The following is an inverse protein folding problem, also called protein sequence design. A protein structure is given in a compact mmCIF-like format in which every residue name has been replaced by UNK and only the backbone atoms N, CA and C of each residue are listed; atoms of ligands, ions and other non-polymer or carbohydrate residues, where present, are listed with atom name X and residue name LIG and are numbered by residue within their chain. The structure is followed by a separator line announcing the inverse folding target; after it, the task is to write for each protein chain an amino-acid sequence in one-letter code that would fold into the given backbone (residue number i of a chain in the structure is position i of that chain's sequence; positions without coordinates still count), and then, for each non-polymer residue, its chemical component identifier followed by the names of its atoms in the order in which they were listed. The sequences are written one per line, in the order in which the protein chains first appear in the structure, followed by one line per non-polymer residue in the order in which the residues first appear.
data_IF_275479609917
#
_entry.id   IF_275479609917
#
_cell.length_a   1.000
_cell.length_b   1.000
_cell.length_c   1.000
_cell.angle_alpha   90.00
_cell.angle_beta   90.00
_cell.angle_gamma   90.00
#
_symmetry.space_group_name_H-M   'P 1'
#
loop_
_entity.id
_entity.type
_entity.pdbx_description
1 polymer ?
#
# COMPACT_ATOMS: atom_id res chain seq x y z
N UNK A 1 5.64 -76.51 -49.30
CA UNK A 1 4.09 -76.89 -48.58
C UNK A 1 3.91 -75.65 -48.09
N UNK A 2 3.02 -74.40 -48.67
CA UNK A 2 2.52 -73.88 -48.11
C UNK A 2 1.25 -73.46 -48.44
N UNK A 3 0.11 -74.02 -48.16
CA UNK A 3 -1.45 -73.27 -48.37
C UNK A 3 -1.87 -72.57 -48.59
N UNK A 4 -2.12 -71.55 -49.46
CA UNK A 4 -2.60 -70.30 -49.22
C UNK A 4 -4.20 -71.04 -49.53
N UNK A 5 -4.48 -70.79 -48.07
CA UNK A 5 -5.93 -71.29 -47.73
C UNK A 5 -6.60 -69.68 -48.23
N UNK A 6 -7.55 -69.52 -49.03
CA UNK A 6 -8.43 -68.82 -49.43
C UNK A 6 -9.33 -68.42 -48.04
N UNK A 7 -9.53 -67.03 -47.48
CA UNK A 7 -9.62 -66.49 -46.30
C UNK A 7 -11.55 -65.84 -46.91
N UNK A 8 -12.11 -67.22 -45.94
CA UNK A 8 -13.48 -66.43 -46.47
C UNK A 8 -13.95 -65.09 -46.45
N UNK A 9 -14.46 -64.03 -47.49
CA UNK A 9 -14.20 -62.76 -48.22
C UNK A 9 -14.96 -62.08 -46.57
N UNK A 10 -16.08 -63.30 -45.34
CA UNK A 10 -16.33 -62.37 -44.52
C UNK A 10 -15.34 -62.33 -42.93
N UNK A 11 -14.57 -63.13 -43.49
CA UNK A 11 -13.27 -62.66 -42.84
C UNK A 11 -12.40 -61.21 -43.05
N UNK A 12 -12.30 -61.23 -44.18
CA UNK A 12 -11.23 -59.91 -44.54
C UNK A 12 -12.27 -59.09 -44.40
N UNK A 13 -13.85 -58.80 -44.22
CA UNK A 13 -15.04 -57.44 -43.51
C UNK A 13 -14.68 -57.42 -42.13
N UNK A 14 -14.27 -58.41 -41.37
CA UNK A 14 -14.19 -58.73 -39.77
C UNK A 14 -12.84 -57.78 -39.61
N UNK A 15 -12.03 -58.39 -39.98
CA UNK A 15 -10.49 -57.73 -40.17
C UNK A 15 -10.33 -56.41 -40.16
N UNK A 16 -10.82 -55.86 -41.77
CA UNK A 16 -10.98 -54.36 -41.83
C UNK A 16 -11.92 -53.40 -40.68
N UNK A 17 -12.83 -54.00 -40.72
CA UNK A 17 -14.21 -53.49 -39.48
C UNK A 17 -13.56 -53.16 -38.47
N UNK A 18 -12.68 -54.47 -37.76
CA UNK A 18 -11.92 -53.99 -36.53
C UNK A 18 -10.67 -53.69 -36.42
N UNK A 19 -9.91 -53.68 -37.51
CA UNK A 19 -8.83 -52.48 -37.97
C UNK A 19 -9.22 -50.81 -37.79
N UNK A 20 -10.53 -50.10 -38.55
CA UNK A 20 -10.54 -49.13 -37.96
C UNK A 20 -11.61 -48.95 -36.89
N UNK A 21 -12.05 -49.71 -36.46
CA UNK A 21 -12.30 -49.79 -35.09
C UNK A 21 -11.35 -49.23 -33.81
N UNK A 22 -10.59 -50.08 -34.18
CA UNK A 22 -9.31 -50.48 -33.33
C UNK A 22 -8.79 -48.68 -33.19
N UNK A 23 -8.04 -48.43 -34.46
CA UNK A 23 -7.85 -47.54 -35.09
C UNK A 23 -8.47 -46.12 -34.56
N UNK A 24 -9.91 -46.27 -34.39
CA UNK A 24 -10.97 -44.93 -33.76
C UNK A 24 -10.26 -45.06 -32.12
N UNK A 25 -10.73 -46.06 -32.19
CA UNK A 25 -10.47 -46.13 -30.49
C UNK A 25 -9.01 -45.39 -29.67
N UNK A 26 -7.75 -46.08 -30.62
CA UNK A 26 -6.75 -45.45 -30.17
C UNK A 26 -6.55 -44.09 -30.64
N UNK A 27 -6.99 -43.52 -31.74
CA UNK A 27 -7.18 -41.79 -31.45
C UNK A 27 -7.97 -41.36 -30.56
N UNK A 28 -9.15 -41.50 -30.16
CA UNK A 28 -9.64 -41.05 -29.19
C UNK A 28 -9.00 -40.81 -28.21
N UNK A 29 -8.48 -42.18 -27.62
CA UNK A 29 -7.71 -41.86 -26.33
C UNK A 29 -6.60 -41.88 -26.62
N UNK A 30 -5.51 -41.10 -27.43
CA UNK A 30 -4.29 -40.09 -27.91
C UNK A 30 -4.80 -39.08 -27.74
N UNK A 31 -5.83 -38.70 -28.54
CA UNK A 31 -6.28 -37.24 -28.53
C UNK A 31 -6.79 -36.87 -27.14
N UNK A 32 -7.72 -37.53 -26.29
CA UNK A 32 -8.44 -37.60 -24.61
C UNK A 32 -6.92 -37.14 -23.76
N UNK A 33 -6.01 -38.01 -24.01
CA UNK A 33 -4.69 -37.76 -23.65
C UNK A 33 -4.11 -36.51 -23.61
N UNK A 34 -3.84 -36.37 -24.86
CA UNK A 34 -2.69 -35.27 -24.93
C UNK A 34 -3.37 -34.20 -24.68
N UNK A 35 -5.02 -33.63 -24.81
CA UNK A 35 -6.01 -33.02 -23.94
C UNK A 35 -5.58 -32.41 -22.90
N UNK A 36 -5.59 -34.21 -21.80
CA UNK A 36 -5.87 -33.79 -20.70
C UNK A 36 -4.61 -33.28 -20.34
N UNK A 37 -3.50 -33.82 -20.79
CA UNK A 37 -1.98 -33.58 -20.25
C UNK A 37 -1.02 -31.86 -20.66
N UNK A 38 -2.15 -31.61 -21.62
CA UNK A 38 -2.06 -29.91 -22.11
C UNK A 38 -3.06 -28.80 -21.13
N UNK A 39 -4.32 -29.31 -20.69
CA UNK A 39 -4.94 -28.38 -19.59
C UNK A 39 -4.19 -28.90 -18.12
N UNK A 40 -3.62 -29.80 -18.00
CA UNK A 40 -2.62 -30.12 -16.49
C UNK A 40 -1.73 -29.25 -16.30
N UNK A 41 -0.51 -29.22 -17.71
CA UNK A 41 0.53 -28.25 -17.09
C UNK A 41 0.72 -27.09 -18.06
N UNK A 42 -1.11 -26.25 -18.72
CA UNK A 42 -0.75 -24.91 -18.98
C UNK A 42 -1.17 -24.01 -17.57
N UNK A 43 -0.98 -24.63 -16.44
CA UNK A 43 -1.05 -24.04 -14.99
C UNK A 43 0.50 -23.79 -14.43
N UNK A 44 0.91 -22.69 -15.58
CA UNK A 44 1.95 -21.76 -15.03
C UNK A 44 1.65 -20.82 -14.06
N UNK A 45 2.83 -20.17 -13.07
CA UNK A 45 2.66 -19.60 -12.42
C UNK A 45 2.51 -17.64 -12.74
N UNK A 46 2.10 -17.69 -14.05
CA UNK A 46 1.78 -16.43 -14.56
C UNK A 46 -0.09 -16.93 -15.84
N UNK A 47 -0.38 -17.73 -15.50
CA UNK A 47 -1.85 -17.86 -15.62
C UNK A 47 -2.70 -16.43 -15.55
N UNK A 48 -2.74 -15.50 -16.90
CA UNK A 48 -3.86 -14.56 -16.82
C UNK A 48 -5.12 -14.94 -15.56
N UNK A 49 -5.51 -14.13 -14.80
CA UNK A 49 -6.73 -14.70 -13.44
C UNK A 49 -8.35 -14.73 -14.78
N UNK A 50 -8.63 -15.62 -15.04
CA UNK A 50 -10.05 -15.61 -15.65
C UNK A 50 -9.81 -16.51 -17.22
N UNK A 51 -8.71 -17.24 -17.64
CA UNK A 51 -8.44 -17.94 -18.78
C UNK A 51 -9.59 -18.31 -19.70
N UNK A 52 -10.45 -19.22 -18.65
CA UNK A 52 -11.38 -19.73 -19.12
C UNK A 52 -13.00 -19.23 -19.09
N UNK A 53 -12.90 -18.12 -18.43
CA UNK A 53 -14.46 -17.15 -18.48
C UNK A 53 -14.18 -16.30 -20.00
N UNK A 54 -15.92 -15.89 -20.00
CA UNK A 54 -16.32 -15.24 -21.02
C UNK A 54 -15.40 -14.32 -20.82
N UNK A 55 -15.40 -13.59 -23.16
CA UNK A 55 -14.52 -12.56 -23.15
C UNK A 55 -15.00 -11.37 -22.04
N UNK A 56 -15.86 -10.86 -21.78
CA UNK A 56 -16.72 -10.42 -21.38
C UNK A 56 -15.92 -10.00 -19.58
N UNK A 57 -16.13 -11.30 -19.25
CA UNK A 57 -16.40 -11.23 -17.65
C UNK A 57 -14.56 -11.31 -17.65
N UNK A 58 -14.06 -11.59 -18.42
CA UNK A 58 -12.68 -11.64 -18.61
C UNK A 58 -11.96 -10.11 -18.21
N UNK A 59 -12.69 -9.44 -19.43
CA UNK A 59 -11.98 -8.01 -18.99
C UNK A 59 -12.41 -7.36 -17.85
N UNK A 60 -13.59 -7.73 -17.31
CA UNK A 60 -14.35 -7.23 -15.83
C UNK A 60 -13.63 -7.46 -14.71
N UNK A 61 -13.13 -8.67 -14.85
CA UNK A 61 -12.22 -8.99 -13.79
C UNK A 61 -10.45 -8.24 -13.78
N UNK A 62 -10.25 -8.35 -15.23
CA UNK A 62 -8.95 -7.52 -15.57
C UNK A 62 -9.03 -5.94 -15.19
N UNK A 63 -10.00 -5.66 -15.26
CA UNK A 63 -10.59 -4.27 -15.17
C UNK A 63 -10.75 -3.82 -13.30
N UNK A 64 -11.14 -4.56 -12.65
CA UNK A 64 -11.25 -4.77 -11.12
C UNK A 64 -9.95 -4.84 -10.64
N UNK A 65 -9.48 -5.90 -11.53
CA UNK A 65 -8.04 -6.31 -10.77
C UNK A 65 -7.01 -4.38 -11.02
N UNK A 66 -6.81 -4.10 -12.07
CA UNK A 66 -6.46 -2.51 -12.17
C UNK A 66 -6.43 -1.68 -11.51
N UNK A 67 -7.90 -1.64 -10.72
CA UNK A 67 -8.57 -0.83 -9.93
C UNK A 67 -7.85 -1.20 -8.49
N UNK A 68 -7.39 -2.71 -8.20
CA UNK A 68 -7.11 -2.82 -7.28
C UNK A 68 -5.33 -1.73 -6.76
N UNK A 69 -4.74 -1.34 -7.63
CA UNK A 69 -3.55 -0.44 -7.61
C UNK A 69 -3.98 0.64 -7.48
N UNK A 70 -5.68 1.65 -7.04
CA UNK A 70 -6.06 2.51 -7.05
C UNK A 70 -6.26 2.36 -5.34
N UNK A 71 -6.06 1.57 -5.00
CA UNK A 71 -6.97 1.06 -3.01
C UNK A 71 -5.31 1.82 -2.70
N UNK A 72 -5.72 2.73 -2.25
CA UNK A 72 -4.33 3.53 -1.27
C UNK A 72 -4.40 3.15 0.06
N UNK A 73 -5.80 2.75 0.87
CA UNK A 73 -5.96 3.03 2.27
C UNK A 73 -5.77 1.07 2.18
N UNK A 74 -4.85 1.09 3.83
CA UNK A 74 -4.98 -0.15 4.27
C UNK A 74 -5.73 -0.01 5.45
N UNK A 75 -6.80 -0.92 5.15
CA UNK A 75 -7.62 -1.41 6.27
C UNK A 75 -6.72 -1.55 7.70
N UNK A 76 -7.55 -1.59 8.85
CA UNK A 76 -6.83 -2.17 10.24
C UNK A 76 -7.20 -3.64 10.10
N UNK A 77 -6.45 -4.79 10.19
CA UNK A 77 -6.77 -6.16 10.56
C UNK A 77 -7.28 -6.84 11.36
N UNK A 78 -6.52 -6.26 12.63
CA UNK A 78 -7.26 -6.98 13.95
C UNK A 78 -8.71 -6.22 14.55
N UNK A 79 -9.67 -7.15 14.72
CA UNK A 79 -10.96 -6.62 15.29
C UNK A 79 -10.79 -7.42 16.89
N UNK A 80 -11.79 -6.93 17.48
CA UNK A 80 -11.90 -7.55 18.84
C UNK A 80 -11.97 -9.20 18.77
N UNK A 81 -12.88 -9.60 17.65
CA UNK A 81 -12.80 -10.79 17.60
C UNK A 81 -11.80 -11.98 17.24
N UNK A 82 -10.69 -11.62 16.63
CA UNK A 82 -9.42 -12.06 16.71
C UNK A 82 -8.77 -12.40 17.52
N UNK A 83 -8.73 -14.09 17.65
CA UNK A 83 -7.52 -13.82 19.28
C UNK A 83 -6.23 -14.29 18.85
N UNK A 84 -5.36 -14.00 20.14
CA UNK A 84 -3.91 -14.02 19.86
C UNK A 84 -3.50 -15.50 19.41
N UNK A 85 -4.24 -16.89 19.31
CA UNK A 85 -4.01 -18.12 18.62
C UNK A 85 -4.34 -18.24 16.87
N UNK A 86 -5.11 -17.08 16.72
CA UNK A 86 -5.31 -17.36 15.15
C UNK A 86 -3.88 -17.47 14.28
N UNK A 87 -3.82 -17.99 13.33
CA UNK A 87 -2.96 -18.00 13.08
C UNK A 87 -2.69 -16.39 11.84
N UNK A 88 -1.34 -15.94 11.94
CA UNK A 88 -1.39 -14.86 10.88
C UNK A 88 -1.70 -13.59 12.41
N UNK A 89 -2.16 -13.80 13.53
CA UNK A 89 -2.22 -12.72 14.14
C UNK A 89 -0.97 -11.80 14.55
N UNK A 90 0.34 -12.37 14.95
CA UNK A 90 1.01 -11.18 15.06
C UNK A 90 1.74 -10.47 13.60
N UNK A 91 1.22 -11.51 12.35
CA UNK A 91 1.39 -10.38 11.46
C UNK A 91 0.19 -9.03 11.24
N UNK A 92 -0.75 -9.13 11.36
CA UNK A 92 -1.72 -8.71 11.08
C UNK A 92 -1.19 -7.40 12.47
N UNK A 93 -0.83 -7.79 13.91
CA UNK A 93 -0.49 -7.24 14.85
C UNK A 93 0.50 -5.65 14.15
N UNK A 94 1.56 -6.67 13.57
CA UNK A 94 2.74 -5.81 13.15
C UNK A 94 2.32 -4.83 11.93
N UNK A 95 1.35 -4.97 10.87
CA UNK A 95 0.82 -4.38 9.71
C UNK A 95 -0.01 -3.28 10.60
N UNK A 96 -0.96 -3.27 11.37
CA UNK A 96 -1.90 -2.34 12.12
C UNK A 96 -0.96 -1.34 13.03
N UNK A 97 0.34 -2.03 13.58
CA UNK A 97 1.08 -1.06 14.31
C UNK A 97 1.75 -0.13 13.79
N UNK A 98 2.38 -0.27 12.57
CA UNK A 98 3.22 0.24 11.35
C UNK A 98 1.76 1.58 10.93
N UNK A 99 0.46 0.73 10.49
CA UNK A 99 -0.43 1.92 10.11
C UNK A 99 -0.39 3.05 11.15
N UNK A 100 -0.83 2.23 12.73
CA UNK A 100 -0.81 3.60 13.83
C UNK A 100 0.38 4.93 13.80
N UNK A 101 1.25 3.80 13.35
CA UNK A 101 2.09 5.19 13.00
C UNK A 101 2.25 5.93 12.02
N UNK A 102 1.70 5.85 11.04
CA UNK A 102 1.57 7.05 10.03
C UNK A 102 0.21 7.71 10.61
N UNK A 103 -0.88 7.43 10.74
CA UNK A 103 -1.41 7.53 11.58
C UNK A 103 -1.33 9.12 12.94
N UNK A 104 -0.27 8.76 13.60
CA UNK A 104 0.24 9.81 14.47
C UNK A 104 1.22 10.49 14.01
N UNK A 105 2.15 10.02 12.87
CA UNK A 105 2.90 10.81 12.36
C UNK A 105 2.02 11.99 11.42
N UNK A 106 1.14 11.24 10.96
CA UNK A 106 -0.34 12.45 9.81
C UNK A 106 -1.01 13.73 10.62
N UNK A 107 -1.32 12.93 12.25
CA UNK A 107 -1.73 14.10 13.45
C UNK A 107 -0.65 15.15 13.56
N UNK A 108 1.10 14.41 13.86
CA UNK A 108 1.51 15.61 14.29
C UNK A 108 2.00 16.40 13.54
N UNK A 109 2.27 16.22 12.22
CA UNK A 109 3.12 17.18 10.98
C UNK A 109 2.07 17.37 9.88
N UNK A 110 0.61 17.04 9.55
CA UNK A 110 -0.03 16.74 8.62
C UNK A 110 0.15 16.50 7.19
N UNK A 111 1.38 15.65 7.29
CA UNK A 111 1.73 14.87 6.15
C UNK A 111 1.36 13.75 6.16
N UNK A 112 0.79 13.13 4.95
CA UNK A 112 0.66 11.58 4.85
C UNK A 112 1.56 11.31 3.84
N UNK A 113 1.79 9.57 3.76
CA UNK A 113 2.33 8.89 2.78
C UNK A 113 1.40 8.71 1.87
N UNK A 114 1.94 9.15 0.55
CA UNK A 114 1.06 9.02 -0.77
C UNK A 114 1.54 7.87 -1.18
N UNK A 115 0.17 7.53 -2.03
CA UNK A 115 -0.14 6.23 -2.24
C UNK A 115 0.79 5.40 -2.65
N UNK A 116 1.84 5.86 -3.21
CA UNK A 116 2.53 5.34 -4.85
C UNK A 116 4.07 5.10 -3.83
N UNK A 117 3.61 5.67 -2.53
CA UNK A 117 5.18 5.76 -1.72
C UNK A 117 5.08 4.44 -0.79
N UNK A 118 6.74 3.85 -0.39
CA UNK A 118 6.56 2.78 0.76
C UNK A 118 7.05 3.85 1.80
N UNK A 119 6.41 2.59 2.90
CA UNK A 119 6.73 3.32 4.15
C UNK A 119 8.10 3.55 4.37
N UNK A 120 8.85 2.63 4.06
CA UNK A 120 10.38 3.07 4.24
C UNK A 120 10.47 4.37 3.81
N UNK A 121 10.24 4.92 2.69
CA UNK A 121 10.71 6.44 2.11
C UNK A 121 9.76 7.42 2.87
N UNK A 122 8.89 7.08 3.19
CA UNK A 122 8.05 8.15 4.03
C UNK A 122 8.76 8.07 5.30
N UNK A 123 8.88 7.26 6.21
CA UNK A 123 9.49 7.34 7.54
C UNK A 123 11.23 7.84 7.36
N UNK A 124 11.59 7.90 5.98
CA UNK A 124 13.11 8.15 5.84
C UNK A 124 13.35 9.76 5.54
N UNK A 125 12.14 10.13 4.93
CA UNK A 125 11.76 11.68 5.00
C UNK A 125 11.74 12.44 6.15
N UNK A 126 11.03 11.77 7.49
CA UNK A 126 10.94 12.54 8.37
C UNK A 126 11.88 12.21 9.12
N UNK A 127 12.81 11.64 8.94
CA UNK A 127 14.13 11.34 9.88
C UNK A 127 15.41 12.52 10.07
N UNK A 128 14.96 13.28 9.27
CA UNK A 128 15.73 14.83 8.86
C UNK A 128 14.88 16.07 10.25
N UNK A 129 13.42 15.74 10.10
CA UNK A 129 12.34 16.42 11.32
C UNK A 129 12.20 16.01 12.56
N UNK A 130 11.19 15.13 12.41
CA UNK A 130 10.34 14.45 13.57
C UNK A 130 10.76 13.11 14.34
N UNK A 131 11.82 12.36 13.32
CA UNK A 131 12.19 11.27 13.70
C UNK A 131 13.79 11.32 14.20
N UNK A 132 14.33 12.42 14.10
CA UNK A 132 15.46 12.93 14.09
C UNK A 132 16.36 12.40 15.45
N UNK A 133 15.48 11.93 16.12
CA UNK A 133 16.34 10.99 17.56
C UNK A 133 16.31 9.90 17.29
N UNK A 134 15.53 8.99 16.84
CA UNK A 134 15.65 7.93 16.05
C UNK A 134 16.49 7.22 15.40
N UNK A 135 16.61 8.05 15.20
CA UNK A 135 17.89 8.29 13.71
C UNK A 135 17.50 7.16 12.55
N UNK A 136 18.13 6.47 11.05
CA UNK A 136 17.91 6.26 9.90
C UNK A 136 18.15 4.74 10.51
N UNK A 137 19.09 3.96 11.06
CA UNK A 137 18.97 3.02 11.64
C UNK A 137 17.61 2.09 12.04
N UNK A 138 17.27 2.40 13.22
CA UNK A 138 15.61 2.11 13.84
C UNK A 138 15.07 2.15 12.47
N UNK A 139 14.66 3.27 11.69
CA UNK A 139 13.61 3.27 10.43
C UNK A 139 14.07 1.85 9.67
N UNK A 140 15.02 2.17 9.44
CA UNK A 140 15.56 0.64 8.23
C UNK A 140 15.35 -0.49 9.01
N UNK A 141 15.28 -0.76 10.29
CA UNK A 141 14.95 -2.22 11.01
C UNK A 141 13.68 -1.99 11.23
N UNK A 142 13.12 -1.12 11.57
CA UNK A 142 11.22 -1.24 11.51
C UNK A 142 10.86 -1.27 9.77
N UNK A 143 11.00 -1.03 8.93
CA UNK A 143 10.54 -1.28 8.01
C UNK A 143 11.36 -2.90 7.70
N UNK A 144 12.54 -3.26 7.74
CA UNK A 144 12.80 -4.73 7.51
C UNK A 144 11.89 -5.85 8.28
N UNK A 145 11.68 -5.47 9.25
CA UNK A 145 10.40 -6.25 10.49
C UNK A 145 9.21 -6.42 9.53
N UNK A 146 8.72 -5.21 9.09
CA UNK A 146 7.40 -4.77 9.14
C UNK A 146 7.45 -5.49 7.22
N UNK A 147 8.15 -5.03 6.46
CA UNK A 147 8.42 -5.73 5.13
C UNK A 147 8.17 -7.53 5.22
N UNK A 148 8.74 -8.08 5.64
CA UNK A 148 9.04 -9.35 6.53
C UNK A 148 7.39 -10.11 6.93
N UNK A 149 7.12 -9.03 7.85
CA UNK A 149 5.50 -9.29 8.46
C UNK A 149 4.46 -9.43 7.07
N UNK A 150 4.89 -8.73 5.87
CA UNK A 150 3.71 -8.51 5.01
C UNK A 150 3.96 -8.86 3.87
N UNK A 151 5.40 -9.59 3.50
CA UNK A 151 5.25 -10.26 1.92
C UNK A 151 6.34 -11.53 1.78
N UNK A 152 7.02 -11.47 3.57
CA UNK A 152 7.65 -12.66 3.44
C UNK A 152 6.78 -14.23 3.90
N UNK A 153 6.91 -15.25 2.97
CA UNK A 153 6.31 -16.01 2.97
C UNK A 153 6.92 -17.59 4.16
N UNK A 154 7.65 -17.06 4.83
CA UNK A 154 7.93 -17.81 6.73
C UNK A 154 6.94 -17.18 7.54
N UNK A 155 6.75 -18.41 8.87
CA UNK A 155 6.22 -17.70 9.87
C UNK A 155 6.63 -16.40 10.15
N UNK A 156 6.09 -15.75 10.51
CA UNK A 156 6.53 -14.42 11.74
C UNK A 156 5.21 -14.27 12.62
N UNK A 157 5.97 -14.90 13.95
CA UNK A 157 5.51 -14.89 14.97
C UNK A 157 6.03 -13.86 16.07
N UNK A 158 5.68 -14.00 17.55
CA UNK A 158 5.93 -13.84 18.73
C UNK A 158 6.90 -12.63 18.81
N UNK A 159 8.32 -13.60 18.57
CA UNK A 159 9.63 -12.83 18.61
C UNK A 159 10.14 -11.82 17.58
N UNK A 160 9.44 -12.40 16.21
CA UNK A 160 10.00 -11.02 14.94
C UNK A 160 8.54 -10.18 15.51
N UNK A 161 7.82 -9.84 16.16
CA UNK A 161 6.27 -8.96 16.47
C UNK A 161 7.38 -8.17 17.34
N UNK A 162 8.06 -8.70 18.47
CA UNK A 162 8.45 -8.01 19.73
C UNK A 162 9.80 -7.06 19.36
N UNK A 163 11.02 -7.55 18.44
CA UNK A 163 11.64 -6.67 17.96
C UNK A 163 10.65 -5.73 16.78
N UNK A 164 10.07 -5.84 16.04
CA UNK A 164 9.53 -4.56 15.24
C UNK A 164 8.70 -3.36 16.52
N UNK A 165 7.77 -3.95 17.52
CA UNK A 165 7.28 -3.36 18.52
C UNK A 165 8.31 -2.29 19.30
N UNK A 166 9.31 -3.24 19.54
CA UNK A 166 10.74 -2.25 20.20
C UNK A 166 11.00 -1.15 19.43
N UNK A 167 11.51 -1.26 17.96
CA UNK A 167 11.61 -0.36 17.18
C UNK A 167 10.11 1.09 17.21
N UNK A 168 9.25 1.18 17.12
CA UNK A 168 7.81 1.19 17.00
C UNK A 168 8.11 1.70 18.09
N UNK A 169 8.07 1.59 18.99
CA UNK A 169 7.90 2.15 20.49
C UNK A 169 9.30 3.21 20.65
N UNK A 170 10.28 3.16 20.36
CA UNK A 170 11.66 3.75 19.85
C UNK A 170 10.96 5.38 19.16
N UNK A 171 10.43 4.73 17.66
CA UNK A 171 9.85 5.78 16.72
C UNK A 171 8.82 7.19 17.54
N UNK A 172 7.85 6.15 18.06
CA UNK A 172 7.14 6.98 18.84
C UNK A 172 7.45 8.01 19.89
N UNK A 173 8.18 7.60 20.85
CA UNK A 173 8.78 7.80 21.40
C UNK A 173 9.47 8.95 21.10
N UNK A 174 10.23 9.21 19.58
CA UNK A 174 10.90 10.11 18.82
C UNK A 174 10.21 11.21 18.40
N UNK A 175 9.08 10.64 18.07
CA UNK A 175 7.87 11.42 17.28
C UNK A 175 7.11 12.50 19.02
N UNK A 176 6.91 12.06 20.10
CA UNK A 176 5.97 12.66 20.98
C UNK A 176 7.15 13.72 21.91
N UNK A 177 8.66 13.11 21.85
CA UNK A 177 9.75 14.38 22.15
C UNK A 177 9.43 15.57 21.85
N UNK A 178 9.47 15.65 19.95
CA UNK A 178 9.08 16.48 19.18
C UNK A 178 8.19 17.56 19.56
N UNK A 179 7.29 16.70 20.32
CA UNK A 179 5.82 17.82 20.52
C UNK A 179 6.30 18.59 21.91
N UNK A 180 6.98 17.98 22.93
CA UNK A 180 7.55 18.77 24.48
C UNK A 180 7.92 20.10 24.02
N UNK A 181 9.13 19.91 22.53
CA UNK A 181 9.53 20.84 22.19
C UNK A 181 8.69 22.36 21.83
N UNK A 182 7.42 21.53 20.98
CA UNK A 182 6.70 22.84 20.34
C UNK A 182 5.66 23.17 21.68
N UNK A 183 5.35 22.74 21.85
CA UNK A 183 4.87 23.38 23.56
C UNK A 183 4.89 24.40 24.26
N UNK A 184 6.75 23.80 24.50
CA UNK A 184 6.95 25.06 25.43
C UNK A 184 7.79 26.88 24.70
N UNK A 185 7.14 26.77 23.46
CA UNK A 185 7.57 27.53 22.50
C UNK A 185 6.30 28.37 22.99
N UNK A 186 5.03 28.63 23.11
CA UNK A 186 4.08 29.31 23.35
C UNK A 186 3.79 29.90 24.88
N UNK A 187 4.90 29.97 25.23
CA UNK A 187 4.95 30.41 26.59
C UNK A 187 5.77 31.67 26.69
N UNK A 188 5.81 32.73 25.39
CA UNK A 188 6.35 33.99 26.10
C UNK A 188 5.40 35.05 27.08
N UNK A 189 5.67 35.37 28.22
CA UNK A 189 5.07 36.62 28.63
C UNK A 189 5.05 37.92 27.74
N UNK A 190 3.55 38.37 27.83
CA UNK A 190 3.72 39.51 26.95
C UNK A 190 4.08 40.59 28.16
N UNK A 191 5.11 40.98 28.17
CA UNK A 191 5.88 42.49 29.19
C UNK A 191 4.45 43.56 29.15
N UNK A 192 3.60 43.58 29.52
CA UNK A 192 2.81 45.00 29.69
C UNK A 192 3.84 46.36 30.17
N UNK A 193 4.10 46.84 29.07
CA UNK A 193 4.89 48.16 29.52
C UNK A 193 3.23 49.05 29.95
N UNK A 194 3.54 49.52 31.00
CA UNK A 194 2.49 50.79 31.60
C UNK A 194 3.12 52.06 31.27
N UNK A 195 2.55 53.06 30.43
CA UNK A 195 3.57 54.61 30.10
C UNK A 195 2.84 55.11 31.31
N UNK A 196 4.18 55.23 32.34
CA UNK A 196 4.17 56.51 33.14
C UNK A 196 3.78 57.80 32.65
N UNK A 197 3.18 58.81 33.64
CA UNK A 197 2.62 59.68 33.33
C UNK A 197 3.44 60.60 33.92
N UNK A 198 4.63 61.61 33.33
CA UNK A 198 5.20 62.79 33.68
C UNK A 198 4.97 64.24 33.06
N UNK A 199 4.18 65.32 33.20
CA UNK A 199 3.56 66.26 32.20
C UNK A 199 5.25 67.57 32.84
N UNK A 200 6.03 68.13 31.58
CA UNK A 200 6.64 68.74 32.25
C UNK A 200 6.38 69.96 30.76
N UNK A 201 4.99 70.89 30.93
CA UNK A 201 4.74 72.34 30.44
C UNK A 201 5.87 73.16 30.01
N UNK A 202 5.66 74.21 28.38
CA UNK A 202 6.36 74.94 27.99
C UNK A 202 6.60 75.24 26.88
N UNK A 203 5.69 76.11 26.24
CA UNK A 203 5.08 76.88 25.59
C UNK A 203 5.86 77.32 24.16
N UNK A 204 5.23 77.43 22.88
CA UNK A 204 5.52 77.85 21.91
C UNK A 204 4.57 77.80 20.61
N UNK A 205 3.44 78.92 20.47
CA UNK A 205 2.81 79.56 19.36
C UNK A 205 3.43 78.31 17.67
N UNK A 206 2.04 78.74 17.03
CA UNK A 206 1.93 79.11 15.40
C UNK A 206 1.77 77.77 14.43
N UNK A 207 0.36 77.71 14.20
CA UNK A 207 0.36 76.87 12.16
C UNK A 207 0.52 77.85 11.49
N UNK A 208 0.97 77.58 10.32
CA UNK A 208 0.19 77.95 9.43
C UNK A 208 -0.30 76.54 8.37
N UNK A 209 -1.29 76.86 7.31
CA UNK A 209 -2.04 75.87 6.97
C UNK A 209 -1.24 75.94 5.47
N UNK A 210 -0.96 74.97 4.67
CA UNK A 210 -1.60 74.62 3.08
C UNK A 210 -2.00 73.20 2.97
N UNK A 211 -2.88 73.08 2.26
CA UNK A 211 -3.90 72.89 0.65
C UNK A 211 -2.43 72.17 -0.20
N UNK A 212 -2.85 71.18 -0.80
CA UNK A 212 -3.08 71.00 -2.18
C UNK A 212 -3.81 69.41 -2.00
N UNK A 213 -5.15 69.54 -2.00
CA UNK A 213 -5.73 69.31 -3.52
C UNK A 213 -4.68 68.74 -4.68
N UNK A 214 -5.13 66.85 -5.14
CA UNK A 214 -5.47 66.89 -6.19
C UNK A 214 -6.07 65.85 -6.03
N UNK A 215 -7.23 65.64 -7.27
CA UNK A 215 -8.70 64.94 -7.57
C UNK A 215 -8.16 64.47 -8.64
N UNK A 216 -9.33 63.31 -9.07
CA UNK A 216 -9.12 63.06 -10.44
C UNK A 216 -8.51 61.78 -10.99
N UNK A 217 -9.19 60.57 -11.46
CA UNK A 217 -10.44 60.40 -11.47
C UNK A 217 -10.26 58.85 -12.20
N UNK A 218 -11.36 58.31 -11.86
CA UNK A 218 -12.11 57.33 -12.72
C UNK A 218 -11.97 57.21 -14.13
N UNK A 219 -11.87 55.66 -14.28
CA UNK A 219 -13.10 54.80 -14.87
C UNK A 219 -12.27 54.28 -16.37
N UNK A 220 -12.52 53.40 -16.37
CA UNK A 220 -13.55 52.06 -16.58
C UNK A 220 -12.89 50.89 -17.22
N UNK A 221 -13.88 49.59 -16.93
CA UNK A 221 -13.47 48.09 -17.09
C UNK A 221 -13.86 47.69 -19.04
N UNK A 222 -13.04 46.65 -19.59
CA UNK A 222 -13.88 45.41 -19.93
C UNK A 222 -13.09 44.30 -19.16
#
# INVERSE_FOLDING_TARGET
MADTKELPGVLVVIFIAGGVLAFLVVFIFGKRQIQRFALKNQKGPHVPVGVDAKKTLKREIERRLDRTADVVSEPLLLCPAVSPSEPFYYRMKAVDDARRLELEVAEWSGVRRPPTDTVRRFLMSLCGTLLSRAGPRVIHEFCDHYELARYDPAEFGQRQYEQLASRHAVLLDSLHSHSNIGSSQRSTPRTRTDPELTEVRGAGHRRPHSLSVNKGGSETPV
#
